data_IF_517378688394
#
_entry.id   IF_517378688394
#
_cell.length_a   1.000
_cell.length_b   1.000
_cell.length_c   1.000
_cell.angle_alpha   90.00
_cell.angle_beta   90.00
_cell.angle_gamma   90.00
#
_symmetry.space_group_name_H-M   'P 1'
#
loop_
_entity.id
_entity.type
_entity.pdbx_description
1 polymer ?
#
# COMPACT_ATOMS: atom_id res chain seq x y z
N UNK A 1 82.40 -28.59 -17.46
CA UNK A 1 81.91 -27.01 -17.71
C UNK A 1 80.51 -27.28 -17.86
N UNK A 2 79.77 -27.19 -16.27
CA UNK A 2 78.06 -26.83 -17.01
C UNK A 2 77.69 -26.00 -16.72
N UNK A 3 76.87 -25.46 -18.01
CA UNK A 3 75.96 -24.15 -18.41
C UNK A 3 74.66 -24.41 -17.45
N UNK A 4 74.50 -23.24 -16.65
CA UNK A 4 73.41 -22.46 -16.10
C UNK A 4 72.58 -22.02 -16.81
N UNK A 5 70.87 -22.77 -16.88
CA UNK A 5 69.87 -22.22 -17.71
C UNK A 5 69.13 -21.21 -16.60
N UNK A 6 69.65 -19.62 -16.87
CA UNK A 6 68.55 -19.12 -16.08
C UNK A 6 67.44 -19.04 -16.63
N UNK A 7 66.34 -19.85 -15.73
CA UNK A 7 65.03 -19.18 -16.10
C UNK A 7 64.43 -18.01 -15.92
N UNK A 8 63.89 -17.25 -16.14
CA UNK A 8 63.26 -16.13 -15.49
C UNK A 8 61.62 -16.47 -15.53
N UNK A 9 61.19 -16.80 -14.96
CA UNK A 9 60.05 -16.75 -14.62
C UNK A 9 59.53 -15.78 -14.72
N UNK A 10 58.83 -15.36 -15.62
CA UNK A 10 57.95 -14.80 -15.79
C UNK A 10 56.20 -14.65 -14.89
N UNK A 11 56.24 -13.85 -13.64
CA UNK A 11 55.45 -14.15 -12.59
C UNK A 11 54.07 -13.01 -13.51
N UNK A 12 53.57 -13.66 -14.28
CA UNK A 12 52.05 -13.30 -14.23
C UNK A 12 51.48 -13.11 -12.98
N UNK A 13 51.15 -11.18 -12.64
CA UNK A 13 50.77 -10.74 -11.90
C UNK A 13 49.16 -11.37 -12.28
N UNK A 14 48.05 -12.13 -11.72
CA UNK A 14 46.89 -12.49 -11.50
C UNK A 14 46.58 -10.84 -11.19
N UNK A 15 45.91 -10.25 -12.17
CA UNK A 15 45.74 -8.85 -12.03
C UNK A 15 43.67 -9.27 -11.64
N UNK A 16 43.24 -9.17 -10.05
CA UNK A 16 42.52 -9.70 -9.66
C UNK A 16 41.72 -8.96 -9.75
N UNK A 17 40.77 -8.96 -11.26
CA UNK A 17 39.58 -7.68 -11.39
C UNK A 17 38.17 -8.40 -10.49
N UNK A 18 38.41 -7.22 -9.51
CA UNK A 18 37.34 -7.52 -8.39
C UNK A 18 36.16 -6.77 -9.43
N UNK A 19 35.29 -7.90 -10.12
CA UNK A 19 33.80 -7.41 -10.79
C UNK A 19 33.71 -6.43 -9.88
N UNK A 20 34.05 -4.90 -9.91
CA UNK A 20 33.48 -4.14 -8.73
C UNK A 20 31.67 -3.73 -9.11
N UNK A 21 30.67 -4.63 -8.59
CA UNK A 21 29.57 -4.29 -8.20
C UNK A 21 29.16 -3.46 -8.56
N UNK A 22 28.86 -2.39 -9.81
CA UNK A 22 28.35 -1.88 -10.68
C UNK A 22 27.38 -1.51 -9.53
N UNK A 23 27.36 -0.28 -8.34
CA UNK A 23 26.42 0.35 -7.82
C UNK A 23 25.29 1.14 -8.59
N UNK A 24 24.02 0.41 -9.28
CA UNK A 24 23.59 0.75 -10.15
C UNK A 24 22.79 1.90 -9.81
N UNK A 25 21.96 2.95 -10.20
CA UNK A 25 20.97 3.39 -9.48
C UNK A 25 20.21 2.91 -8.36
N UNK A 26 20.11 3.23 -7.16
CA UNK A 26 19.29 2.29 -6.03
C UNK A 26 17.88 1.95 -7.05
N UNK A 27 17.34 1.00 -6.95
CA UNK A 27 16.35 0.19 -7.32
C UNK A 27 15.63 0.45 -6.30
N UNK A 28 14.46 1.92 -6.62
CA UNK A 28 13.35 2.30 -6.07
C UNK A 28 13.16 1.47 -4.36
N UNK A 29 13.25 0.51 -3.97
CA UNK A 29 13.08 -0.27 -2.73
C UNK A 29 14.58 -0.11 -1.71
N UNK A 30 15.54 0.48 -2.33
CA UNK A 30 16.29 0.93 -1.99
C UNK A 30 16.79 2.34 -1.21
N UNK A 31 16.21 2.94 -1.80
CA UNK A 31 15.86 4.21 -2.17
C UNK A 31 14.77 4.70 -1.05
N UNK A 32 15.06 4.80 1.09
CA UNK A 32 13.97 5.47 1.78
C UNK A 32 13.89 6.78 1.41
N UNK A 33 13.15 6.82 0.44
CA UNK A 33 13.30 8.61 0.00
C UNK A 33 12.24 9.08 0.64
N UNK A 34 12.44 9.45 2.35
CA UNK A 34 11.59 10.24 2.66
C UNK A 34 11.17 12.05 1.87
N UNK A 35 10.03 11.29 0.68
CA UNK A 35 9.41 12.43 0.40
C UNK A 35 8.57 12.99 1.40
N UNK A 36 8.04 14.34 1.46
CA UNK A 36 7.55 15.00 2.09
C UNK A 36 6.42 16.12 1.62
N UNK A 37 5.80 16.12 2.15
CA UNK A 37 4.25 16.88 2.05
C UNK A 37 3.77 16.42 0.77
N UNK A 38 3.39 16.71 -0.42
CA UNK A 38 2.23 15.91 -1.31
C UNK A 38 2.63 14.40 -1.75
N UNK A 39 4.09 15.19 -1.99
CA UNK A 39 4.85 13.43 -2.59
C UNK A 39 4.63 12.86 -1.41
N UNK A 40 4.91 12.60 -0.16
CA UNK A 40 4.46 11.36 0.82
C UNK A 40 3.62 10.61 0.53
N UNK A 41 2.20 11.84 0.54
CA UNK A 41 1.12 11.10 -0.04
C UNK A 41 1.26 10.33 -1.54
N UNK A 42 1.61 11.08 -2.50
CA UNK A 42 1.38 10.71 -4.24
C UNK A 42 2.31 9.08 -4.35
N UNK A 43 3.66 8.79 -3.74
CA UNK A 43 4.48 7.91 -3.49
C UNK A 43 4.33 7.54 -1.95
N UNK A 44 3.42 6.67 -1.66
CA UNK A 44 2.67 6.27 -0.20
C UNK A 44 3.48 4.83 -0.51
N UNK A 45 4.10 4.31 -1.42
CA UNK A 45 4.62 2.62 -1.19
C UNK A 45 6.15 3.25 -0.83
N UNK A 46 6.96 4.16 -0.96
CA UNK A 46 8.78 4.61 -0.79
C UNK A 46 8.98 4.89 0.83
N UNK A 47 8.57 4.20 1.95
CA UNK A 47 8.81 5.14 2.78
C UNK A 47 8.51 3.70 3.93
N UNK A 48 9.37 3.83 4.97
CA UNK A 48 9.37 2.84 5.73
C UNK A 48 8.13 3.40 6.86
N UNK A 49 7.76 4.80 6.83
CA UNK A 49 6.58 5.62 7.98
C UNK A 49 5.38 4.85 6.83
N UNK A 50 5.31 4.61 5.67
CA UNK A 50 4.21 4.48 5.25
C UNK A 50 3.65 3.36 5.22
N UNK A 51 5.08 2.16 5.06
CA UNK A 51 4.72 0.44 5.61
C UNK A 51 4.05 0.28 6.75
N UNK A 52 4.32 0.70 7.47
CA UNK A 52 4.14 0.78 9.42
C UNK A 52 2.89 1.03 9.38
N UNK A 53 2.36 2.16 8.67
CA UNK A 53 0.68 2.47 8.27
C UNK A 53 0.26 1.57 7.72
N UNK A 54 0.51 0.83 6.74
CA UNK A 54 -0.07 -0.28 6.27
C UNK A 54 -0.28 -1.40 7.60
N UNK A 55 0.79 -1.42 7.90
CA UNK A 55 0.56 -3.29 9.30
C UNK A 55 -0.27 -2.68 9.82
N UNK A 56 -0.40 -1.14 10.24
CA UNK A 56 -1.22 -0.47 11.45
C UNK A 56 -2.56 -0.88 11.22
N UNK A 57 -2.78 -0.28 9.96
CA UNK A 57 -4.15 -0.33 8.78
C UNK A 57 -4.77 -1.57 9.04
N UNK A 58 -3.79 -2.64 8.33
CA UNK A 58 -4.34 -4.42 8.37
C UNK A 58 -4.43 -4.74 10.01
N UNK A 59 -4.02 -4.51 10.61
CA UNK A 59 -4.37 -4.84 11.98
C UNK A 59 -5.84 -4.10 12.33
N UNK A 60 -5.48 -3.18 12.47
CA UNK A 60 -7.02 -2.28 12.43
C UNK A 60 -8.43 -2.89 11.88
N UNK A 61 -8.05 -3.30 10.62
CA UNK A 61 -9.39 -3.94 9.95
C UNK A 61 -9.59 -5.17 10.17
N UNK A 62 -8.25 -5.87 10.36
CA UNK A 62 -8.68 -7.29 10.81
C UNK A 62 -9.69 -7.20 12.16
N UNK A 63 -9.39 -6.25 13.24
CA UNK A 63 -10.45 -6.31 14.38
C UNK A 63 -11.81 -5.68 14.18
N UNK A 64 -11.36 -4.80 13.08
CA UNK A 64 -13.22 -3.75 13.25
C UNK A 64 -13.56 -4.32 12.50
N UNK A 65 -13.18 -5.30 11.23
CA UNK A 65 -14.54 -5.92 10.47
C UNK A 65 -15.38 -7.08 11.36
N UNK A 66 -14.92 -7.75 12.05
CA UNK A 66 -15.76 -8.92 12.80
C UNK A 66 -16.22 -8.06 13.86
N UNK A 67 -15.80 -7.23 14.54
CA UNK A 67 -16.26 -5.90 15.03
C UNK A 67 -17.59 -5.62 15.03
N UNK A 68 -17.72 -4.67 13.36
CA UNK A 68 -18.70 -4.50 12.49
C UNK A 68 -19.96 -5.36 12.63
N UNK A 69 -19.68 -6.60 12.79
CA UNK A 69 -20.55 -7.92 12.09
C UNK A 69 -21.46 -8.00 13.20
N UNK A 70 -20.45 -7.88 14.51
CA UNK A 70 -21.16 -8.24 15.65
C UNK A 70 -21.97 -7.09 16.08
N UNK A 71 -21.50 -5.87 15.94
CA UNK A 71 -21.99 -4.82 16.99
C UNK A 71 -23.37 -3.98 16.07
N UNK A 72 -23.55 -4.05 14.54
CA UNK A 72 -24.50 -3.73 13.73
C UNK A 72 -25.80 -3.99 13.84
N UNK A 73 -26.83 -4.16 14.67
CA UNK A 73 -27.21 -2.28 13.97
C UNK A 73 -27.41 -1.89 15.68
N UNK A 74 -26.24 -1.52 15.95
CA UNK A 74 -26.23 -0.85 17.26
C UNK A 74 -25.69 0.21 17.06
N UNK A 75 -26.07 1.61 18.09
CA UNK A 75 -24.97 3.14 18.11
C UNK A 75 -23.81 2.63 18.70
N UNK A 76 -23.83 1.81 19.20
CA UNK A 76 -22.31 1.44 19.49
C UNK A 76 -21.15 0.89 17.95
N UNK A 77 -21.79 0.85 17.06
CA UNK A 77 -20.96 0.40 15.78
C UNK A 77 -20.64 1.81 14.88
N UNK A 78 -21.28 3.12 15.44
CA UNK A 78 -21.04 4.23 15.01
C UNK A 78 -19.35 4.51 15.03
N UNK A 79 -18.68 4.57 16.00
CA UNK A 79 -17.18 4.75 16.26
C UNK A 79 -16.33 3.52 14.84
N UNK A 80 -17.05 2.57 15.08
CA UNK A 80 -16.49 0.95 14.13
C UNK A 80 -16.81 2.07 12.51
N UNK A 81 -17.79 2.25 12.37
CA UNK A 81 -17.87 3.13 10.59
C UNK A 81 -16.87 4.14 10.65
N UNK A 82 -16.82 4.75 11.35
CA UNK A 82 -16.18 5.97 11.24
C UNK A 82 -14.20 5.59 11.14
N UNK A 83 -14.06 4.86 11.96
CA UNK A 83 -12.87 3.88 11.74
C UNK A 83 -12.79 3.57 10.69
N UNK A 84 -13.84 2.45 10.10
CA UNK A 84 -13.68 2.12 8.86
C UNK A 84 -13.84 2.94 7.59
N UNK A 85 -14.36 3.80 7.38
CA UNK A 85 -14.23 5.02 6.29
C UNK A 85 -13.06 5.78 6.30
N UNK A 86 -12.09 5.20 7.34
CA UNK A 86 -10.98 6.39 7.55
C UNK A 86 -9.91 4.82 6.73
N UNK A 87 -9.54 3.78 7.81
CA UNK A 87 -8.72 2.78 6.90
C UNK A 87 -8.76 1.80 6.19
N UNK A 88 -10.13 1.97 5.54
CA UNK A 88 -10.15 1.01 4.09
C UNK A 88 -9.63 2.19 2.97
N UNK A 89 -9.82 3.36 3.17
CA UNK A 89 -9.13 4.45 1.86
C UNK A 89 -7.94 4.10 1.80
N UNK A 90 -7.34 4.48 3.56
CA UNK A 90 -5.92 4.66 3.67
C UNK A 90 -5.55 3.41 3.49
N UNK A 91 -5.82 2.33 3.99
CA UNK A 91 -4.44 0.86 3.61
C UNK A 91 -5.09 0.46 1.72
N UNK A 92 -6.19 0.96 1.42
CA UNK A 92 -5.96 0.90 -0.06
C UNK A 92 -5.44 1.64 -0.85
N UNK A 93 -5.45 2.94 -0.41
CA UNK A 93 -4.66 4.08 -1.16
C UNK A 93 -2.61 3.43 -1.31
N UNK A 94 -2.43 3.09 -0.07
CA UNK A 94 -0.74 2.41 0.12
C UNK A 94 -0.70 1.03 -0.80
N UNK A 95 -1.58 0.20 -0.37
CA UNK A 95 -1.85 -1.40 -1.07
C UNK A 95 -1.53 -0.78 -2.66
N UNK A 96 -2.78 -0.30 -3.32
CA UNK A 96 -2.57 -0.22 -4.65
C UNK A 96 -1.04 0.44 -5.37
N UNK A 97 -0.44 1.57 -4.50
CA UNK A 97 0.72 2.50 -4.81
C UNK A 97 1.86 0.99 -4.92
N UNK A 98 1.53 0.04 -3.97
CA UNK A 98 2.44 -1.04 -4.18
C UNK A 98 2.43 -1.48 -5.71
N UNK A 99 1.33 -1.74 -6.30
CA UNK A 99 0.85 -2.18 -7.12
C UNK A 99 1.07 -1.71 -8.67
N UNK A 100 1.10 -0.36 -8.28
CA UNK A 100 1.31 0.76 -9.29
C UNK A 100 2.59 0.66 -9.27
N UNK A 101 3.61 0.63 -8.63
CA UNK A 101 5.17 0.11 -8.50
C UNK A 101 5.42 -1.35 -9.29
N UNK A 102 4.93 -1.99 -9.01
CA UNK A 102 5.17 -3.83 -9.88
C UNK A 102 4.53 -3.63 -11.35
N UNK A 103 4.10 -3.14 -11.38
CA UNK A 103 3.14 -3.37 -12.97
C UNK A 103 3.00 -2.16 -14.39
N UNK A 104 2.72 -0.47 -13.36
CA UNK A 104 3.02 0.44 -13.73
C UNK A 104 4.39 0.80 -14.77
N UNK A 105 4.55 0.95 -16.51
CA UNK A 105 5.65 1.49 -16.63
C UNK A 105 5.87 2.73 -15.84
N UNK A 106 7.24 3.10 -15.58
CA UNK A 106 7.37 3.93 -15.19
C UNK A 106 7.29 5.58 -15.54
N UNK A 107 7.27 5.81 -17.07
CA UNK A 107 6.67 6.87 -17.60
C UNK A 107 5.23 7.48 -17.22
N UNK A 108 5.22 6.31 -16.55
CA UNK A 108 3.01 6.69 -16.36
C UNK A 108 2.67 6.48 -14.86
N UNK A 109 3.60 6.44 -14.21
CA UNK A 109 3.63 6.03 -12.52
C UNK A 109 3.15 7.09 -11.74
N UNK A 110 3.31 7.94 -12.57
CA UNK A 110 2.88 9.43 -11.67
C UNK A 110 1.09 9.56 -12.09
N UNK A 111 0.84 9.93 -13.66
CA UNK A 111 -0.55 9.80 -13.56
C UNK A 111 -1.10 8.43 -13.18
N UNK A 112 -1.23 7.63 -12.94
CA UNK A 112 -1.90 6.35 -12.17
C UNK A 112 -1.33 6.40 -10.46
N UNK A 113 -0.42 6.60 -9.93
CA UNK A 113 -0.47 7.61 -8.69
C UNK A 113 -1.46 8.28 -8.73
N UNK A 114 -1.90 9.85 -9.14
CA UNK A 114 -2.24 11.18 -9.12
C UNK A 114 -4.10 9.97 -9.18
N UNK A 115 -4.26 9.30 -10.78
CA UNK A 115 -5.60 8.55 -10.24
C UNK A 115 -6.12 7.91 -9.17
N UNK A 116 -5.09 7.11 -8.84
CA UNK A 116 -5.36 6.39 -7.06
C UNK A 116 -5.92 7.49 -6.58
N UNK A 117 -4.86 8.72 -6.01
CA UNK A 117 -4.72 9.66 -4.78
C UNK A 117 -6.25 9.92 -5.17
N UNK A 118 -7.25 10.25 -6.59
CA UNK A 118 -7.90 10.59 -6.43
C UNK A 118 -9.40 9.90 -6.41
N UNK A 119 -9.45 8.94 -6.86
CA UNK A 119 -10.04 7.84 -6.35
C UNK A 119 -10.27 7.18 -4.57
N UNK A 120 -8.72 7.51 -3.99
CA UNK A 120 -8.85 7.48 -2.61
C UNK A 120 -9.55 8.32 -1.65
N UNK A 121 -9.66 9.96 -2.43
CA UNK A 121 -10.11 11.10 -1.79
C UNK A 121 -11.91 10.58 -1.79
N UNK A 122 -12.18 10.55 -3.57
CA UNK A 122 -13.78 9.90 -3.72
C UNK A 122 -14.19 8.79 -2.66
N UNK A 123 -13.10 7.97 -2.76
CA UNK A 123 -13.90 6.77 -1.43
C UNK A 123 -14.08 7.52 -0.63
N UNK A 124 -12.91 8.02 0.46
CA UNK A 124 -13.10 8.58 1.93
C UNK A 124 -14.05 9.55 1.93
N UNK A 125 -14.53 10.52 0.88
CA UNK A 125 -15.91 11.19 1.02
C UNK A 125 -16.88 10.42 1.03
N UNK A 126 -17.18 9.48 0.03
CA UNK A 126 -18.43 8.51 0.19
C UNK A 126 -18.67 8.08 1.32
N UNK A 127 -17.45 7.54 2.09
CA UNK A 127 -17.85 6.48 3.36
C UNK A 127 -18.18 7.59 4.38
N UNK A 128 -17.51 8.52 4.32
CA UNK A 128 -17.76 9.49 5.42
C UNK A 128 -19.50 10.52 5.27
N UNK A 129 -19.46 10.57 4.13
CA UNK A 129 -21.03 11.08 3.63
C UNK A 129 -21.62 9.72 4.07
N UNK A 130 -21.99 9.08 3.85
CA UNK A 130 -22.76 7.25 4.01
C UNK A 130 -23.03 7.34 5.52
N UNK A 131 -22.18 7.95 6.24
CA UNK A 131 -21.81 7.62 7.78
C UNK A 131 -22.55 8.89 8.63
N UNK A 132 -22.19 10.05 8.05
CA UNK A 132 -23.26 11.15 8.27
C UNK A 132 -24.35 11.33 8.03
N UNK A 133 -24.87 11.06 7.33
CA UNK A 133 -25.88 10.96 6.20
C UNK A 133 -27.17 9.76 5.84
N UNK A 134 -26.44 9.00 6.21
CA UNK A 134 -26.76 7.21 6.34
C UNK A 134 -26.86 6.48 6.57
N UNK A 135 -27.06 5.30 7.18
CA UNK A 135 -27.05 4.43 7.94
C UNK A 135 -25.66 3.99 9.02
N UNK A 136 -24.86 4.55 7.81
CA UNK A 136 -23.36 3.87 8.35
C UNK A 136 -22.76 2.87 7.30
N UNK A 137 -21.51 2.79 7.22
CA UNK A 137 -21.18 1.62 6.01
C UNK A 137 -21.67 0.22 6.35
N UNK A 138 -21.41 -0.18 7.86
CA UNK A 138 -21.71 -1.27 8.09
C UNK A 138 -23.38 -1.89 8.28
N UNK A 139 -24.27 -1.16 8.25
CA UNK A 139 -25.77 -1.43 8.22
C UNK A 139 -25.85 -1.39 6.64
N UNK A 140 -25.25 -0.36 5.62
CA UNK A 140 -25.36 -0.55 4.41
C UNK A 140 -25.20 -1.87 4.12
N UNK A 141 -23.90 -2.45 4.32
CA UNK A 141 -23.51 -3.86 3.88
C UNK A 141 -24.17 -4.56 4.31
N UNK A 142 -24.63 -4.64 5.69
CA UNK A 142 -25.54 -5.76 5.92
C UNK A 142 -27.00 -5.65 5.34
N UNK A 143 -27.74 -4.56 5.10
CA UNK A 143 -28.61 -4.41 4.54
C UNK A 143 -28.52 -4.74 2.90
N UNK A 144 -27.57 -5.01 2.38
CA UNK A 144 -27.83 -5.55 1.10
C UNK A 144 -27.30 -7.33 1.00
N UNK A 145 -27.36 -7.58 2.32
CA UNK A 145 -27.17 -8.59 2.66
C UNK A 145 -28.48 -9.90 3.61
N UNK A 146 -29.65 -8.90 3.71
CA UNK A 146 -31.20 -8.97 4.40
C UNK A 146 -32.04 -9.06 2.91
N UNK A 147 -32.76 -10.29 3.06
CA UNK A 147 -33.97 -10.45 2.23
C UNK A 147 -34.75 -8.91 1.88
N UNK A 148 -34.93 -8.63 0.72
CA UNK A 148 -35.66 -7.52 0.74
C UNK A 148 -37.34 -7.62 0.99
N UNK A 149 -37.92 -6.76 1.64
CA UNK A 149 -38.59 -6.12 2.72
C UNK A 149 -40.18 -6.85 1.59
N UNK A 150 -40.79 -8.03 1.67
CA UNK A 150 -41.95 -8.37 0.85
C UNK A 150 -42.82 -8.00 0.78
N UNK A 151 -43.54 -7.64 -0.26
CA UNK A 151 -44.74 -6.71 -1.05
C UNK A 151 -45.85 -6.50 0.28
N UNK A 152 -46.23 -7.62 0.92
CA UNK A 152 -47.61 -7.99 1.40
C UNK A 152 -47.52 -7.40 2.74
N UNK A 153 -46.63 -6.12 3.60
CA UNK A 153 -46.78 -5.76 4.67
C UNK A 153 -46.84 -4.47 4.24
N UNK A 154 -47.19 -4.17 3.32
CA UNK A 154 -47.59 -2.72 2.61
C UNK A 154 -49.34 -2.62 2.65
N UNK A 155 -50.16 -3.04 3.68
CA UNK A 155 -52.02 -2.69 3.40
C UNK A 155 -51.76 -2.33 4.62
#
# INVERSE_FOLDING_TARGET
MFARISSTAVRRTAATQTRGFRKGNPTKFTENKADTGFNAVLNADNSKHTSKVMHYTSYGLLALVPAAVVLSPSALNVPVDYLLAVLVPVHSHIGINNVVSDYVPKNFQTLARAGVLGASIVTFLGLITLNVTGAGVTETVKSLWREPPSKEASH
#
